data_IF_995867738884
#
_entry.id   IF_995867738884
#
_cell.length_a   1.000
_cell.length_b   1.000
_cell.length_c   1.000
_cell.angle_alpha   90.00
_cell.angle_beta   90.00
_cell.angle_gamma   90.00
#
_symmetry.space_group_name_H-M   'P 1'
#
loop_
_entity.id
_entity.type
_entity.pdbx_description
1 polymer ?
#
# COMPACT_ATOMS: atom_id res chain seq x y z
N UNK A 1 2.34 11.86 -9.95
CA UNK A 1 2.75 10.86 -8.29
C UNK A 1 2.67 9.57 -8.41
N UNK A 2 3.62 9.44 -8.27
CA UNK A 2 3.93 7.17 -8.47
C UNK A 2 3.00 6.81 -7.05
N UNK A 3 2.54 6.14 -7.66
CA UNK A 3 1.92 4.94 -6.44
C UNK A 3 2.42 4.16 -5.79
N UNK A 4 4.00 4.34 -6.27
CA UNK A 4 5.09 3.70 -5.43
C UNK A 4 6.09 4.41 -5.66
N UNK A 5 6.30 4.70 -4.22
CA UNK A 5 8.21 5.66 -4.24
C UNK A 5 8.73 4.13 -4.04
N UNK A 6 10.21 4.20 -5.21
CA UNK A 6 11.40 3.35 -4.51
C UNK A 6 12.74 4.54 -4.00
N UNK A 7 12.65 4.16 -2.77
CA UNK A 7 13.72 4.41 -2.42
C UNK A 7 15.35 4.07 -2.81
N UNK A 8 15.72 4.77 -4.33
CA UNK A 8 17.08 4.31 -4.92
C UNK A 8 18.28 4.45 -3.88
N UNK A 9 18.29 5.34 -2.83
CA UNK A 9 19.73 4.87 -2.04
C UNK A 9 19.10 5.07 -0.42
N UNK A 10 19.03 4.38 0.19
CA UNK A 10 18.45 3.63 1.44
C UNK A 10 19.66 4.36 2.38
N UNK A 11 19.01 4.75 2.97
CA UNK A 11 20.13 5.31 4.29
C UNK A 11 20.68 3.86 5.33
N UNK A 12 21.70 4.26 6.10
CA UNK A 12 21.74 2.97 6.77
C UNK A 12 21.60 2.47 7.64
N UNK A 13 20.51 3.26 8.36
CA UNK A 13 19.76 2.59 8.70
C UNK A 13 18.20 1.45 8.39
N UNK A 14 17.85 2.06 7.39
CA UNK A 14 16.98 1.62 6.55
C UNK A 14 17.26 0.09 6.23
N UNK A 15 19.00 -0.03 5.47
CA UNK A 15 19.26 -1.34 5.51
C UNK A 15 19.76 -2.08 6.10
N UNK A 16 20.19 -1.79 7.51
CA UNK A 16 20.22 -2.29 8.85
C UNK A 16 18.47 -2.47 9.48
N UNK A 17 17.63 -1.70 8.96
CA UNK A 17 16.46 -2.94 9.47
C UNK A 17 16.04 -3.74 8.00
N UNK A 18 16.65 -3.40 7.06
CA UNK A 18 15.81 -4.58 6.15
C UNK A 18 16.97 -6.20 6.10
N UNK A 19 17.83 -5.71 6.77
CA UNK A 19 18.43 -7.20 6.68
C UNK A 19 18.53 -7.64 8.67
N UNK A 20 17.63 -6.92 9.36
CA UNK A 20 17.18 -7.96 10.09
C UNK A 20 15.67 -8.11 10.09
N UNK A 21 14.71 -7.49 9.34
CA UNK A 21 13.32 -8.37 8.65
C UNK A 21 13.80 -9.27 8.27
N UNK A 22 14.49 -8.99 7.29
CA UNK A 22 15.08 -10.60 6.15
C UNK A 22 15.33 -11.51 7.27
N UNK A 23 16.24 -11.33 7.90
CA UNK A 23 16.34 -12.54 9.09
C UNK A 23 15.41 -13.13 10.09
N UNK A 24 14.54 -11.99 10.27
CA UNK A 24 13.14 -12.69 11.23
C UNK A 24 12.17 -13.24 9.62
N UNK A 25 11.87 -12.58 8.65
CA UNK A 25 11.07 -13.63 8.28
C UNK A 25 11.56 -14.34 7.35
N UNK A 26 12.90 -14.93 6.92
CA UNK A 26 13.31 -16.07 6.69
C UNK A 26 13.60 -17.05 7.80
N UNK A 27 13.74 -16.75 9.01
CA UNK A 27 13.35 -17.81 10.52
C UNK A 27 12.31 -18.18 10.34
N UNK A 28 10.85 -17.02 10.41
CA UNK A 28 9.51 -17.61 10.61
C UNK A 28 9.34 -18.37 9.43
N UNK A 29 9.92 -17.99 7.75
CA UNK A 29 9.26 -19.04 6.33
C UNK A 29 10.05 -20.46 6.74
N UNK A 30 11.13 -20.79 7.62
CA UNK A 30 12.00 -21.80 7.66
C UNK A 30 11.56 -23.15 8.73
N UNK A 31 10.44 -22.05 9.59
CA UNK A 31 9.86 -22.96 10.60
C UNK A 31 8.56 -23.21 10.48
N UNK A 32 7.95 -22.24 9.54
CA UNK A 32 6.83 -22.66 8.71
C UNK A 32 6.27 -23.46 7.86
N UNK A 33 7.61 -23.76 7.20
CA UNK A 33 7.55 -24.66 5.48
C UNK A 33 8.11 -25.98 6.25
N UNK A 34 8.61 -26.10 7.58
CA UNK A 34 9.19 -26.81 8.35
C UNK A 34 8.05 -27.82 8.56
N UNK A 35 6.64 -27.13 9.95
CA UNK A 35 6.08 -27.64 10.45
C UNK A 35 4.82 -27.73 9.30
N UNK A 36 3.99 -26.68 8.50
CA UNK A 36 3.53 -27.58 7.66
C UNK A 36 3.23 -28.18 6.50
N UNK A 37 4.74 -28.42 6.20
CA UNK A 37 4.97 -28.60 4.66
C UNK A 37 5.97 -30.22 4.64
N UNK A 38 5.99 -30.10 6.12
CA UNK A 38 7.02 -31.49 6.25
C UNK A 38 8.91 -31.39 5.68
N UNK A 39 8.84 -30.17 5.43
CA UNK A 39 10.25 -29.73 4.38
C UNK A 39 11.04 -30.43 5.38
N UNK A 40 12.20 -31.46 4.90
CA UNK A 40 13.58 -31.64 5.59
C UNK A 40 14.22 -30.80 6.73
N UNK A 41 14.71 -30.86 7.34
CA UNK A 41 15.69 -29.99 8.33
C UNK A 41 16.72 -28.84 7.50
N UNK A 42 17.27 -29.47 6.29
CA UNK A 42 17.97 -29.46 5.97
C UNK A 42 18.07 -28.05 4.95
N UNK A 43 16.46 -28.46 4.28
CA UNK A 43 15.99 -27.29 3.58
C UNK A 43 15.02 -25.98 4.55
N UNK A 44 15.07 -26.62 5.31
CA UNK A 44 14.88 -25.14 6.57
C UNK A 44 16.12 -24.66 7.05
N UNK A 45 17.03 -25.14 7.04
CA UNK A 45 18.82 -24.78 7.62
C UNK A 45 19.41 -23.92 6.80
N UNK A 46 18.85 -24.33 5.43
CA UNK A 46 19.58 -23.78 4.19
C UNK A 46 19.06 -22.30 3.89
N UNK A 47 17.86 -22.02 3.73
CA UNK A 47 16.43 -21.00 4.10
C UNK A 47 17.39 -19.88 5.08
N UNK A 48 17.39 -20.24 6.48
CA UNK A 48 17.98 -20.02 7.21
C UNK A 48 19.21 -19.35 7.66
N UNK A 49 20.08 -19.94 6.82
CA UNK A 49 21.41 -19.52 7.09
C UNK A 49 21.82 -18.59 5.83
N UNK A 50 20.76 -18.83 4.29
CA UNK A 50 20.68 -17.94 3.75
C UNK A 50 20.29 -16.19 3.99
N UNK A 51 19.34 -16.12 4.88
CA UNK A 51 18.74 -14.76 5.52
C UNK A 51 19.87 -14.66 6.43
N UNK A 52 20.78 -15.92 7.51
CA UNK A 52 21.53 -14.36 8.16
C UNK A 52 22.99 -14.28 7.43
N UNK A 53 23.07 -15.07 5.90
CA UNK A 53 24.38 -14.08 5.43
C UNK A 53 24.00 -12.82 5.13
N UNK A 54 22.51 -12.56 4.94
CA UNK A 54 22.28 -11.54 4.30
C UNK A 54 22.34 -10.31 5.58
N UNK A 55 21.46 -10.92 6.63
CA UNK A 55 22.39 -10.01 8.25
C UNK A 55 23.04 -9.27 8.22
N UNK A 56 24.09 -10.27 8.28
CA UNK A 56 25.74 -10.24 8.59
C UNK A 56 26.31 -9.25 7.39
N UNK A 57 26.16 -9.37 6.01
CA UNK A 57 25.84 -8.59 4.85
C UNK A 57 25.61 -7.05 5.28
N UNK A 58 24.56 -6.86 5.98
CA UNK A 58 24.11 -6.00 5.82
C UNK A 58 24.74 -4.80 7.11
N UNK A 59 25.28 -5.72 7.73
CA UNK A 59 26.42 -4.96 8.80
C UNK A 59 27.83 -4.59 8.38
N UNK A 60 28.50 -5.45 7.44
CA UNK A 60 29.67 -5.13 6.56
C UNK A 60 30.07 -4.31 6.01
N UNK A 61 28.81 -4.81 4.29
CA UNK A 61 29.28 -4.54 3.13
C UNK A 61 28.01 -3.65 3.05
N UNK A 62 27.83 -2.08 2.58
CA UNK A 62 26.23 -1.68 2.47
C UNK A 62 25.89 -1.51 0.76
N UNK A 63 27.20 -1.81 -0.09
CA UNK A 63 27.30 -1.77 -1.07
C UNK A 63 26.25 -3.37 -1.99
N UNK A 64 26.69 -4.02 -1.51
CA UNK A 64 26.02 -5.30 -1.60
C UNK A 64 25.00 -5.52 -1.49
N UNK A 65 24.58 -5.03 0.27
CA UNK A 65 22.79 -5.06 0.77
C UNK A 65 22.12 -4.01 -0.11
N UNK A 66 22.28 -3.22 -0.57
CA UNK A 66 21.82 -2.52 -1.56
C UNK A 66 21.38 -3.17 -2.67
N UNK A 67 22.20 -3.76 -3.37
CA UNK A 67 21.73 -4.15 -4.74
C UNK A 67 21.16 -5.23 -4.25
N UNK A 68 20.81 -6.34 -3.24
CA UNK A 68 20.15 -7.07 -2.79
C UNK A 68 18.36 -6.67 -2.40
N UNK A 69 19.33 -5.40 -1.74
CA UNK A 69 17.81 -4.30 -1.37
C UNK A 69 16.67 -4.09 -2.95
N UNK A 70 17.28 -3.53 -3.79
CA UNK A 70 16.87 -2.94 -4.88
C UNK A 70 16.46 -3.87 -5.90
N UNK A 71 17.07 -5.16 -5.68
CA UNK A 71 16.59 -6.27 -6.54
C UNK A 71 15.88 -7.13 -6.30
N UNK A 72 15.58 -7.02 -4.96
CA UNK A 72 14.46 -7.61 -4.01
C UNK A 72 13.04 -6.68 -4.28
N UNK A 73 13.00 -5.42 -4.04
CA UNK A 73 12.01 -4.29 -4.23
C UNK A 73 11.61 -4.24 -5.77
N UNK A 74 12.50 -4.28 -6.16
CA UNK A 74 12.16 -4.16 -8.00
C UNK A 74 11.38 -5.72 -8.53
N UNK A 75 11.40 -6.61 -8.04
CA UNK A 75 10.75 -7.79 -7.79
C UNK A 75 9.27 -7.85 -7.58
N UNK A 76 9.24 -7.46 -5.88
CA UNK A 76 7.73 -7.26 -5.60
C UNK A 76 7.37 -5.74 -5.49
N UNK A 77 7.74 -5.31 -6.71
CA UNK A 77 7.01 -4.07 -6.74
C UNK A 77 5.55 -4.38 -7.84
N UNK A 78 5.61 -4.89 -8.48
CA UNK A 78 4.09 -5.87 -9.44
C UNK A 78 2.94 -6.16 -8.48
N UNK A 79 3.87 -6.68 -7.52
CA UNK A 79 2.54 -7.49 -5.99
C UNK A 79 2.10 -6.17 -5.53
N UNK A 80 3.33 -5.25 -5.02
CA UNK A 80 2.79 -4.43 -4.50
C UNK A 80 1.36 -3.44 -5.14
N UNK A 81 1.44 -3.04 -6.39
CA UNK A 81 0.69 -2.47 -7.63
C UNK A 81 -0.77 -3.47 -7.19
N UNK A 82 -0.79 -4.93 -7.66
CA UNK A 82 -1.89 -5.35 -7.82
C UNK A 82 -2.79 -5.82 -6.27
N UNK A 83 -1.78 -5.49 -4.94
CA UNK A 83 -2.38 -5.40 -3.90
C UNK A 83 -2.63 -3.81 -4.12
N UNK A 84 -2.30 -2.67 -3.96
CA UNK A 84 -3.14 -1.44 -4.20
C UNK A 84 -4.03 -1.62 -4.93
N UNK A 85 -4.30 -1.60 -5.85
CA UNK A 85 -5.38 -1.87 -7.25
C UNK A 85 -6.61 -2.74 -6.35
N UNK A 86 -6.18 -3.85 -5.81
CA UNK A 86 -7.24 -4.62 -5.30
C UNK A 86 -7.97 -4.20 -3.90
N UNK A 87 -6.85 -3.32 -3.24
CA UNK A 87 -7.75 -2.43 -1.70
C UNK A 87 -8.39 -1.07 -2.49
N UNK A 88 -7.91 -1.14 -3.68
CA UNK A 88 -8.62 -0.09 -3.68
C UNK A 88 -10.03 -0.21 -4.49
N UNK A 89 -10.20 -1.26 -5.09
CA UNK A 89 -11.09 -2.19 -6.12
C UNK A 89 -12.29 -2.48 -4.84
N UNK A 90 -11.49 -3.35 -3.53
CA UNK A 90 -12.90 -4.04 -2.50
C UNK A 90 -13.28 -2.47 -2.36
N UNK A 91 -12.50 -1.22 -1.63
CA UNK A 91 -12.97 -0.23 -1.13
C UNK A 91 -13.97 0.11 -2.07
N UNK A 92 -14.00 0.37 -3.04
CA UNK A 92 -14.70 1.11 -4.32
C UNK A 92 -16.33 0.39 -4.10
N UNK A 93 -16.04 -1.03 -4.37
CA UNK A 93 -17.30 -1.60 -5.22
C UNK A 93 -17.75 -2.38 -3.11
N UNK A 94 -16.99 -2.75 -2.68
CA UNK A 94 -17.62 -3.44 -0.98
C UNK A 94 -18.05 -2.35 -0.43
N UNK A 95 -17.42 -1.12 -0.34
CA UNK A 95 -18.28 0.33 0.69
C UNK A 95 -18.72 1.63 -0.29
N UNK A 96 -17.91 2.08 -1.45
CA UNK A 96 -18.98 3.15 -2.42
C UNK A 96 -19.77 2.49 -2.83
N UNK A 97 -19.86 1.72 -3.61
CA UNK A 97 -20.90 1.02 -4.56
C UNK A 97 -22.14 0.83 -3.47
N UNK A 98 -22.40 0.13 -2.07
CA UNK A 98 -23.42 -0.22 -2.06
C UNK A 98 -23.44 1.26 -1.23
N UNK A 99 -23.13 1.74 -0.89
CA UNK A 99 -23.67 3.04 -0.40
C UNK A 99 -24.25 3.76 -1.22
N UNK A 100 -23.57 4.23 -2.28
CA UNK A 100 -24.28 4.61 -3.31
C UNK A 100 -25.80 4.12 -4.17
N UNK A 101 -25.91 2.46 -4.19
CA UNK A 101 -26.87 1.62 -4.10
C UNK A 101 -27.65 2.19 -3.09
N UNK A 102 -27.91 2.06 -1.76
CA UNK A 102 -28.43 2.36 -1.02
C UNK A 102 -29.18 3.54 -0.90
N UNK A 103 -28.48 4.97 -1.31
CA UNK A 103 -28.85 6.25 -1.59
C UNK A 103 -30.12 5.90 -3.31
N UNK A 104 -29.19 5.92 -3.76
CA UNK A 104 -30.33 5.74 -5.06
C UNK A 104 -31.67 4.47 -4.63
N UNK A 105 -31.57 3.80 -3.92
CA UNK A 105 -32.88 3.27 -3.33
C UNK A 105 -33.65 3.71 -2.38
N UNK A 106 -33.47 4.66 -1.86
CA UNK A 106 -33.84 5.68 -0.72
C UNK A 106 -34.59 6.73 -1.51
N UNK A 107 -34.18 6.77 -3.20
CA UNK A 107 -34.56 7.91 -3.44
C UNK A 107 -33.88 9.36 -3.42
N UNK A 108 -32.62 9.26 -2.28
CA UNK A 108 -31.76 10.72 -2.12
C UNK A 108 -30.33 10.71 -3.06
N UNK A 109 -30.88 12.00 -3.83
CA UNK A 109 -29.95 12.51 -4.51
C UNK A 109 -29.13 13.22 -4.01
N UNK A 110 -27.87 13.44 -3.21
CA UNK A 110 -27.27 14.66 -2.46
C UNK A 110 -26.20 15.09 -3.49
N UNK A 111 -26.24 14.56 -4.56
CA UNK A 111 -25.45 15.25 -5.96
C UNK A 111 -26.25 15.49 -6.60
N UNK A 112 -27.29 16.06 -6.89
CA UNK A 112 -28.05 16.65 -7.59
C UNK A 112 -27.80 16.06 -9.19
N UNK A 113 -27.74 14.62 -9.15
CA UNK A 113 -27.18 13.85 -10.80
C UNK A 113 -28.28 13.46 -11.58
N UNK A 114 -29.65 13.71 -11.04
CA UNK A 114 -30.69 13.80 -11.79
C UNK A 114 -30.80 14.91 -13.04
N UNK A 115 -31.30 14.44 -13.97
CA UNK A 115 -31.33 15.35 -14.93
C UNK A 115 -33.07 15.89 -14.75
N UNK A 116 -32.95 17.17 -14.76
CA UNK A 116 -33.89 17.96 -14.63
C UNK A 116 -34.42 18.74 -16.13
N UNK A 117 -35.52 18.52 -17.40
CA UNK A 117 -35.89 18.80 -18.50
C UNK A 117 -36.33 20.12 -18.57
N UNK A 118 -37.11 20.96 -17.11
CA UNK A 118 -37.67 21.93 -16.94
C UNK A 118 -36.93 23.31 -16.17
N UNK A 119 -35.49 22.81 -16.02
CA UNK A 119 -34.51 23.63 -15.00
C UNK A 119 -33.88 24.56 -16.47
N UNK A 120 -33.64 25.95 -16.57
CA UNK A 120 -33.89 26.52 -16.94
C UNK A 120 -32.03 26.83 -17.10
N UNK A 121 -31.57 26.53 -16.28
CA UNK A 121 -30.13 26.25 -15.72
C UNK A 121 -29.91 25.13 -14.87
N UNK A 122 -28.28 24.66 -15.11
CA UNK A 122 -27.91 23.59 -13.88
C UNK A 122 -26.91 24.76 -12.91
N UNK A 123 -26.76 25.59 -13.05
CA UNK A 123 -25.69 27.09 -12.79
C UNK A 123 -26.29 27.01 -10.62
N UNK A 124 -25.52 26.66 -9.78
CA UNK A 124 -25.90 26.41 -8.96
C UNK A 124 -25.21 27.75 -8.26
N UNK A 125 -26.29 28.93 -8.08
CA UNK A 125 -25.72 30.42 -7.49
C UNK A 125 -24.88 29.82 -5.91
N UNK A 126 -23.58 30.36 -6.06
CA UNK A 126 -22.76 30.52 -5.15
C UNK A 126 -23.49 31.28 -4.03
N UNK A 127 -24.04 31.61 -2.77
CA UNK A 127 -23.65 32.47 -1.74
C UNK A 127 -22.80 32.80 -1.47
N UNK A 128 -22.32 34.06 -1.65
CA UNK A 128 -20.96 34.43 -1.24
C UNK A 128 -21.05 34.45 0.63
N UNK A 129 -20.02 34.45 1.21
CA UNK A 129 -19.85 34.54 2.49
C UNK A 129 -20.36 35.33 2.98
N UNK A 130 -20.55 35.33 4.25
CA UNK A 130 -21.36 36.37 5.16
C UNK A 130 -20.34 37.50 5.64
N UNK A 131 -19.12 36.50 5.80
CA UNK A 131 -18.20 37.35 6.19
C UNK A 131 -16.70 36.91 5.74
N UNK A 132 -15.74 37.65 4.91
CA UNK A 132 -14.18 37.70 4.73
C UNK A 132 -13.90 36.46 5.29
N UNK A 133 -13.85 37.04 6.77
CA UNK A 133 -13.07 35.80 7.77
C UNK A 133 -13.88 34.34 7.68
N UNK A 134 -14.25 33.90 7.25
CA UNK A 134 -14.81 32.66 7.52
C UNK A 134 -14.15 31.54 6.24
N UNK A 135 -13.37 32.74 4.71
CA UNK A 135 -12.24 32.10 4.21
C UNK A 135 -11.20 31.81 5.44
N UNK A 136 -10.50 32.16 6.05
CA UNK A 136 -9.93 31.25 7.10
C UNK A 136 -9.83 30.54 8.00
N UNK A 137 -11.19 29.60 8.22
CA UNK A 137 -11.80 29.09 8.78
C UNK A 137 -12.47 28.01 7.88
N UNK A 138 -11.76 27.41 7.21
CA UNK A 138 -12.40 26.63 5.84
C UNK A 138 -12.08 25.01 6.71
N UNK A 139 -11.78 24.46 7.85
CA UNK A 139 -11.60 23.10 8.39
C UNK A 139 -12.43 23.12 9.95
#
# INVERSE_FOLDING_TARGET
MSLIEINWNPNRKELRNFGIIYLIASALIAILLYVLKGLGIQWATIIFVAGFIVFLTSFICRKVTRVIYLGLILVTLPIGMVVSFTVLAVFYFLLLTPVGLFFRLLGRDPLHRKYDSNADTYWITRRGPDSPDRYFHQF
#
